data_IF_893050207242
#
_entry.id   IF_893050207242
#
_cell.length_a   1.000
_cell.length_b   1.000
_cell.length_c   1.000
_cell.angle_alpha   90.00
_cell.angle_beta   90.00
_cell.angle_gamma   90.00
#
_symmetry.space_group_name_H-M   'P 1'
#
loop_
_entity.id
_entity.type
_entity.pdbx_description
1 polymer ?
#
# COMPACT_ATOMS: atom_id res chain seq x y z
N UNK A 1 20.25 8.42 7.91
CA UNK A 1 21.85 8.11 6.34
C UNK A 1 20.78 9.09 5.23
N UNK A 2 21.36 9.68 4.61
CA UNK A 2 20.38 10.24 3.40
C UNK A 2 20.06 9.30 2.49
N UNK A 3 18.56 8.52 2.12
CA UNK A 3 18.32 7.97 1.50
C UNK A 3 18.97 8.14 -0.27
N UNK A 4 20.03 7.08 -0.94
CA UNK A 4 20.77 6.86 -2.24
C UNK A 4 19.27 7.13 -2.99
N UNK A 5 19.58 7.31 -4.43
CA UNK A 5 18.38 7.13 -5.71
C UNK A 5 18.43 5.39 -5.71
N UNK A 6 19.36 4.74 -5.88
CA UNK A 6 19.98 3.15 -6.09
C UNK A 6 19.12 1.97 -4.38
N UNK A 7 19.43 2.90 -3.37
CA UNK A 7 18.68 2.39 -1.90
C UNK A 7 17.28 2.65 -2.01
N UNK A 8 16.38 3.83 -2.87
CA UNK A 8 15.11 3.71 -3.15
C UNK A 8 14.62 2.85 -3.87
N UNK A 9 15.37 2.62 -4.91
CA UNK A 9 14.93 1.71 -5.55
C UNK A 9 15.09 -0.10 -5.30
N UNK A 10 16.06 -0.20 -4.83
CA UNK A 10 15.83 -1.28 -4.24
C UNK A 10 14.74 -2.10 -3.17
N UNK A 11 14.47 -0.61 -2.52
CA UNK A 11 13.49 -1.18 -1.33
C UNK A 11 12.01 -1.04 -2.03
N UNK A 12 11.81 -0.31 -3.22
CA UNK A 12 10.93 -0.44 -4.01
C UNK A 12 10.27 -1.51 -4.54
N UNK A 13 11.74 -1.88 -5.31
CA UNK A 13 11.67 -3.26 -5.77
C UNK A 13 11.35 -4.71 -4.48
N UNK A 14 12.43 -4.53 -3.35
CA UNK A 14 12.05 -5.27 -2.75
C UNK A 14 10.78 -5.27 -1.96
N UNK A 15 9.71 -4.33 -1.79
CA UNK A 15 8.25 -3.94 -1.53
C UNK A 15 7.46 -4.68 -2.85
N UNK A 16 7.80 -4.36 -3.86
CA UNK A 16 7.02 -5.53 -4.61
C UNK A 16 7.34 -7.02 -5.10
N UNK A 17 8.39 -7.29 -4.67
CA UNK A 17 8.65 -8.69 -4.14
C UNK A 17 7.83 -9.13 -3.24
N UNK A 18 7.75 -8.88 -2.12
CA UNK A 18 7.08 -9.03 -0.98
C UNK A 18 5.49 -9.10 -1.41
N UNK A 19 4.92 -8.11 -1.51
CA UNK A 19 3.53 -7.66 -1.64
C UNK A 19 3.09 -9.08 -3.28
N UNK A 20 3.95 -9.20 -4.24
CA UNK A 20 3.50 -10.35 -5.16
C UNK A 20 3.90 -11.65 -4.44
N UNK A 21 4.46 -11.90 -3.36
CA UNK A 21 5.34 -13.29 -2.76
C UNK A 21 3.39 -13.60 -1.86
N UNK A 22 2.93 -12.32 -1.60
CA UNK A 22 1.98 -12.96 -0.29
C UNK A 22 0.71 -12.87 -1.23
N UNK A 23 0.61 -12.98 -2.69
CA UNK A 23 -0.28 -13.17 -3.31
C UNK A 23 -1.96 -11.67 -3.27
N UNK A 24 -0.86 -10.47 -2.91
CA UNK A 24 -1.74 -9.12 -2.76
C UNK A 24 -1.88 -8.69 -4.12
N UNK A 25 -1.34 -8.88 -5.35
CA UNK A 25 -1.29 -8.52 -6.57
C UNK A 25 -1.06 -9.74 -7.41
N UNK A 26 -1.64 -9.96 -8.74
CA UNK A 26 -1.04 -10.94 -9.79
C UNK A 26 -0.21 -10.59 -11.07
N UNK A 27 0.24 -11.40 -11.45
CA UNK A 27 0.74 -10.79 -13.05
C UNK A 27 1.85 -9.87 -12.72
N UNK A 28 1.24 -8.88 -13.77
CA UNK A 28 1.71 -7.31 -13.72
C UNK A 28 1.22 -6.31 -13.04
N UNK A 29 -0.30 -6.93 -12.52
CA UNK A 29 -0.95 -5.46 -11.88
C UNK A 29 -0.43 -5.32 -10.97
N UNK A 30 -0.37 -4.06 -10.27
CA UNK A 30 -0.08 -3.11 -8.39
C UNK A 30 1.53 -2.56 -9.02
N UNK A 31 1.68 -1.57 -8.21
CA UNK A 31 2.87 -1.13 -8.19
C UNK A 31 3.17 -0.45 -7.17
N UNK A 32 4.32 0.31 -6.80
CA UNK A 32 4.51 0.42 -5.61
C UNK A 32 5.49 1.72 -5.81
N UNK A 33 5.55 2.68 -4.91
CA UNK A 33 6.16 4.10 -5.45
C UNK A 33 6.64 4.37 -4.17
N UNK A 34 7.72 4.64 -3.96
CA UNK A 34 8.49 5.93 -3.45
C UNK A 34 8.90 7.53 -3.68
N UNK A 35 8.83 8.40 -3.03
CA UNK A 35 9.42 9.69 -2.88
C UNK A 35 10.70 9.58 -2.49
N UNK A 36 11.62 10.82 -3.33
CA UNK A 36 12.88 11.02 -3.37
C UNK A 36 12.89 12.11 -2.33
N UNK A 37 13.37 12.38 -0.84
CA UNK A 37 13.49 13.23 0.09
C UNK A 37 13.88 14.44 -0.40
N UNK A 38 13.03 15.35 -0.34
CA UNK A 38 13.65 17.37 -0.50
C UNK A 38 13.76 17.57 -2.54
N UNK A 39 12.51 16.53 -2.83
CA UNK A 39 12.90 16.55 -4.53
C UNK A 39 11.28 16.27 -4.62
N UNK A 40 10.56 16.73 -6.07
CA UNK A 40 9.40 16.26 -6.64
C UNK A 40 9.40 15.28 -7.73
N UNK A 41 10.69 14.43 -7.25
CA UNK A 41 10.29 12.70 -8.21
C UNK A 41 10.09 12.24 -7.26
N UNK A 42 9.55 10.75 -7.89
CA UNK A 42 9.40 9.55 -7.06
C UNK A 42 10.12 8.55 -8.01
N UNK A 43 9.82 7.19 -7.53
CA UNK A 43 10.56 6.14 -7.75
C UNK A 43 9.50 5.38 -7.96
N UNK A 44 9.16 4.49 -9.26
CA UNK A 44 7.93 3.65 -9.38
C UNK A 44 7.89 2.27 -10.14
N UNK A 45 8.05 1.31 -9.62
CA UNK A 45 7.54 0.22 -10.64
C UNK A 45 7.34 0.37 -12.02
N UNK A 46 8.36 0.19 -13.04
CA UNK A 46 7.60 0.26 -14.39
C UNK A 46 7.37 -1.06 -15.11
N UNK A 47 6.56 -0.65 -15.85
CA UNK A 47 6.39 -1.67 -17.13
C UNK A 47 7.31 -2.11 -18.41
N UNK A 48 7.35 -3.12 -18.63
CA UNK A 48 8.11 -3.63 -20.30
C UNK A 48 8.74 -4.41 -20.63
N UNK A 49 9.12 -4.88 -21.46
CA UNK A 49 8.94 -5.98 -22.23
C UNK A 49 9.16 -7.33 -21.29
N UNK A 50 10.40 -7.08 -20.88
CA UNK A 50 10.96 -8.26 -20.19
C UNK A 50 9.95 -8.49 -18.73
N UNK A 51 9.28 -7.92 -18.48
CA UNK A 51 8.29 -8.07 -17.47
C UNK A 51 7.65 -9.47 -16.86
N UNK A 52 7.91 -10.10 -16.01
CA UNK A 52 8.07 -11.51 -15.15
C UNK A 52 6.40 -10.98 -14.28
N UNK A 53 6.08 -10.15 -14.03
CA UNK A 53 5.40 -9.43 -12.52
C UNK A 53 6.27 -8.74 -11.61
N UNK A 54 4.98 -8.91 -10.33
CA UNK A 54 5.12 -7.57 -9.56
C UNK A 54 6.16 -8.31 -8.78
N UNK A 55 5.82 -9.68 -8.94
CA UNK A 55 6.73 -11.03 -7.80
C UNK A 55 8.13 -10.71 -8.27
N UNK A 56 8.52 -10.92 -9.01
CA UNK A 56 9.81 -10.78 -10.27
C UNK A 56 10.52 -9.54 -10.28
N UNK A 57 10.00 -8.45 -9.68
CA UNK A 57 10.42 -7.34 -10.05
C UNK A 57 12.07 -6.94 -9.67
N UNK A 58 12.81 -6.45 -10.48
CA UNK A 58 14.04 -6.29 -10.74
C UNK A 58 14.63 -4.63 -10.21
N UNK A 59 15.80 -4.44 -9.66
CA UNK A 59 15.78 -3.07 -9.37
C UNK A 59 15.93 -1.75 -10.84
N UNK A 60 16.27 -2.65 -11.55
CA UNK A 60 16.41 -2.16 -13.41
C UNK A 60 14.73 -1.20 -13.67
N UNK A 61 14.29 -2.33 -13.00
CA UNK A 61 12.32 -2.17 -13.34
C UNK A 61 11.88 -0.77 -12.81
N UNK A 62 12.78 -0.17 -11.84
CA UNK A 62 12.42 1.21 -10.84
C UNK A 62 12.59 2.33 -11.75
N UNK A 63 11.86 3.14 -12.30
CA UNK A 63 12.31 4.30 -13.26
C UNK A 63 11.38 5.55 -12.17
N UNK A 64 12.31 6.81 -12.36
CA UNK A 64 12.36 7.66 -11.81
C UNK A 64 11.29 9.14 -12.95
N UNK A 65 10.39 9.35 -12.10
CA UNK A 65 9.36 10.13 -13.09
C UNK A 65 8.66 11.69 -11.79
N UNK A 66 8.55 12.08 -12.83
CA UNK A 66 8.24 13.67 -12.22
C UNK A 66 6.58 13.61 -11.50
N UNK A 67 6.17 14.68 -10.70
CA UNK A 67 4.74 14.66 -10.43
C UNK A 67 3.78 14.83 -11.39
N UNK A 68 4.04 15.11 -12.77
CA UNK A 68 3.04 14.74 -13.75
C UNK A 68 2.41 13.43 -14.27
N UNK A 69 4.07 12.71 -13.47
CA UNK A 69 4.01 10.87 -14.37
C UNK A 69 4.56 10.84 -15.28
N UNK A 70 5.72 11.81 -15.68
CA UNK A 70 6.34 11.66 -16.68
C UNK A 70 7.60 10.97 -16.46
N UNK A 71 8.47 10.26 -17.29
CA UNK A 71 9.62 9.44 -16.99
C UNK A 71 10.90 11.12 -17.42
N UNK A 72 11.55 11.01 -16.01
CA UNK A 72 12.62 11.81 -15.93
C UNK A 72 13.50 11.51 -16.98
N UNK A 73 14.25 10.59 -17.30
CA UNK A 73 15.24 9.98 -18.09
C UNK A 73 14.51 9.27 -19.30
N UNK A 74 14.52 9.47 -20.73
CA UNK A 74 14.20 9.08 -21.66
C UNK A 74 15.38 7.73 -21.78
N UNK A 75 16.02 7.34 -21.29
CA UNK A 75 16.62 6.55 -21.72
C UNK A 75 16.43 4.88 -21.00
N UNK A 76 15.26 5.04 -20.03
CA UNK A 76 14.66 3.44 -19.75
C UNK A 76 14.40 2.53 -20.55
N UNK A 77 15.18 2.25 -21.20
CA UNK A 77 15.50 0.93 -21.74
C UNK A 77 14.11 0.31 -22.31
N UNK A 78 13.14 1.31 -22.80
CA UNK A 78 11.76 0.92 -23.40
C UNK A 78 10.72 0.22 -22.30
N UNK A 79 11.40 0.79 -21.04
CA UNK A 79 10.26 0.83 -19.57
C UNK A 79 9.23 1.78 -19.89
N UNK A 80 7.85 1.73 -19.30
CA UNK A 80 7.17 2.28 -19.55
C UNK A 80 6.35 2.88 -17.98
N UNK A 81 6.13 4.18 -17.58
CA UNK A 81 5.19 4.36 -16.99
C UNK A 81 3.86 3.36 -16.48
N UNK A 82 3.41 3.38 -15.61
CA UNK A 82 1.94 2.63 -15.29
C UNK A 82 1.07 3.38 -15.55
N UNK A 83 0.09 2.95 -16.29
CA UNK A 83 -1.26 3.48 -16.71
C UNK A 83 -1.80 4.41 -15.64
N UNK A 84 -1.64 3.76 -14.06
CA UNK A 84 -2.33 4.18 -12.53
C UNK A 84 -1.16 4.83 -12.42
N UNK A 85 -0.31 5.49 -12.92
CA UNK A 85 0.89 7.09 -12.43
C UNK A 85 0.21 7.96 -11.56
N UNK A 86 -0.84 8.87 -11.71
CA UNK A 86 -1.51 9.34 -11.75
C UNK A 86 -2.33 8.76 -10.03
N UNK A 87 -2.21 8.03 -9.38
CA UNK A 87 -2.90 7.37 -7.87
C UNK A 87 -1.73 7.45 -7.21
N UNK A 88 -0.72 7.48 -7.10
CA UNK A 88 0.79 8.12 -7.16
C UNK A 88 0.61 9.38 -7.00
N UNK A 89 1.04 10.20 -8.14
CA UNK A 89 1.42 11.68 -7.76
C UNK A 89 0.35 12.66 -7.25
N UNK A 90 -1.48 11.82 -7.67
CA UNK A 90 -2.13 12.81 -6.81
C UNK A 90 -2.13 13.00 -5.34
N UNK A 91 -1.73 11.40 -4.93
CA UNK A 91 -1.59 11.37 -3.32
C UNK A 91 -0.43 12.45 -2.79
N UNK A 92 0.83 12.06 -3.16
CA UNK A 92 1.39 13.23 -3.02
C UNK A 92 1.52 14.50 -3.44
N UNK A 93 1.15 14.96 -4.39
CA UNK A 93 0.66 16.31 -4.78
C UNK A 93 -0.21 16.92 -3.43
N UNK A 94 -1.05 16.04 -3.23
CA UNK A 94 -1.91 16.38 -2.24
C UNK A 94 -1.56 16.55 -0.27
N UNK A 95 -0.51 15.51 -0.53
CA UNK A 95 0.31 15.31 0.89
C UNK A 95 1.54 15.37 1.15
N UNK A 96 2.07 16.52 1.39
CA UNK A 96 3.61 16.29 1.90
C UNK A 96 4.37 15.56 2.24
N UNK A 97 4.26 14.68 3.49
CA UNK A 97 4.36 13.88 4.65
C UNK A 97 4.49 12.51 3.90
N UNK A 98 3.47 12.04 2.85
CA UNK A 98 3.67 10.62 2.28
C UNK A 98 4.88 10.38 1.33
N UNK A 99 5.42 9.39 1.75
CA UNK A 99 6.99 8.99 1.23
C UNK A 99 6.92 7.84 0.38
N UNK A 100 5.56 6.79 0.67
CA UNK A 100 5.54 5.52 0.02
C UNK A 100 3.77 5.66 -0.56
N UNK A 101 3.55 5.25 -1.83
CA UNK A 101 2.33 5.02 -2.28
C UNK A 101 2.41 3.70 -2.74
N UNK A 102 1.41 2.39 -2.60
CA UNK A 102 1.21 1.57 -3.23
C UNK A 102 -0.69 1.33 -3.43
N UNK A 103 -0.02 0.56 -4.44
CA UNK A 103 -1.11 0.36 -5.45
C UNK A 103 -1.70 -1.23 -5.50
N UNK A 104 -2.04 -2.18 -5.22
CA UNK A 104 -2.87 -3.70 -5.31
C UNK A 104 -3.90 -3.98 -5.57
N UNK A 105 -4.09 -5.43 -6.03
CA UNK A 105 -5.56 -6.05 -6.14
C UNK A 105 -5.84 -7.04 -5.33
N UNK A 106 -5.72 -6.95 -4.15
CA UNK A 106 -5.74 -8.18 -2.96
C UNK A 106 -7.37 -8.85 -3.42
N UNK A 107 -7.54 -10.08 -3.52
CA UNK A 107 -8.86 -10.97 -3.85
C UNK A 107 -10.14 -10.62 -3.36
N UNK A 108 -10.00 -10.73 -1.80
CA UNK A 108 -10.48 -10.99 -0.76
C UNK A 108 -11.34 -9.77 -0.40
N UNK A 109 -10.02 -8.71 -0.34
CA UNK A 109 -10.39 -6.96 0.18
C UNK A 109 -11.50 -6.84 -1.33
N UNK A 110 -11.14 -6.64 -2.17
CA UNK A 110 -12.09 -6.44 -3.74
C UNK A 110 -13.48 -7.28 -3.71
N UNK A 111 -13.52 -8.28 -2.95
CA UNK A 111 -14.77 -9.09 -2.80
C UNK A 111 -15.78 -8.22 -1.80
N UNK A 112 -15.43 -8.24 -0.60
CA UNK A 112 -16.09 -7.09 0.38
C UNK A 112 -16.34 -6.03 -0.34
N UNK A 113 -15.35 -5.07 -1.28
CA UNK A 113 -15.90 -3.64 -1.80
C UNK A 113 -17.10 -3.74 -3.10
N UNK A 114 -17.26 -5.25 -3.51
CA UNK A 114 -18.24 -5.37 -4.26
C UNK A 114 -19.46 -6.04 -3.71
N UNK A 115 -19.57 -6.37 -2.93
CA UNK A 115 -21.01 -6.79 -2.00
C UNK A 115 -21.38 -6.11 -0.79
N UNK A 116 -20.62 -4.72 -0.79
CA UNK A 116 -20.88 -3.79 0.08
C UNK A 116 -21.10 -4.14 1.35
N UNK A 117 -19.71 -5.08 1.77
CA UNK A 117 -19.68 -5.77 3.40
C UNK A 117 -18.58 -5.15 4.08
N UNK A 118 -18.64 -4.47 5.23
CA UNK A 118 -17.56 -4.10 5.67
C UNK A 118 -17.29 -4.62 6.47
N UNK A 119 -15.39 -4.69 6.25
CA UNK A 119 -14.61 -4.84 7.14
C UNK A 119 -14.80 -4.67 8.58
N UNK A 120 -15.26 -5.69 9.36
CA UNK A 120 -15.05 -6.17 11.36
C UNK A 120 -13.84 -5.97 11.47
N UNK A 121 -13.49 -4.68 12.63
CA UNK A 121 -12.46 -5.01 13.47
C UNK A 121 -12.37 -6.81 14.65
N UNK A 122 -12.18 -7.66 13.76
CA UNK A 122 -12.10 -9.28 13.96
C UNK A 122 -11.12 -9.21 15.17
N UNK A 123 -10.19 -8.94 14.58
CA UNK A 123 -9.00 -9.38 15.55
C UNK A 123 -8.68 -8.03 16.92
N UNK A 124 -8.33 -8.78 17.36
CA UNK A 124 -7.45 -8.45 18.86
C UNK A 124 -5.79 -7.94 19.12
N UNK A 125 -5.56 -8.87 20.27
CA UNK A 125 -4.17 -8.96 20.49
C UNK A 125 -3.49 -10.04 19.34
N UNK A 126 -4.56 -11.03 18.61
CA UNK A 126 -3.88 -11.69 17.77
C UNK A 126 -2.88 -11.17 16.35
N UNK A 127 -3.75 -10.25 16.42
CA UNK A 127 -2.84 -9.07 15.17
C UNK A 127 -3.59 -7.84 15.15
N UNK A 128 -2.64 -7.18 16.16
CA UNK A 128 -3.10 -5.32 16.20
C UNK A 128 -2.78 -4.65 15.54
N UNK A 129 -1.80 -5.20 14.53
CA UNK A 129 -1.47 -4.31 13.23
C UNK A 129 -3.12 -4.17 12.53
N UNK A 130 -3.77 -5.14 12.07
CA UNK A 130 -4.90 -5.25 11.53
C UNK A 130 -6.17 -4.50 11.99
N UNK A 131 -6.46 -4.46 13.65
CA UNK A 131 -7.05 -4.01 14.10
C UNK A 131 -6.97 -2.46 14.50
N UNK A 132 -5.88 -1.96 14.81
CA UNK A 132 -5.73 -0.52 14.55
C UNK A 132 -6.09 -0.20 12.52
N UNK A 133 -5.66 -0.52 11.85
CA UNK A 133 -6.11 -0.03 10.44
C UNK A 133 -7.99 -0.13 10.26
N UNK A 134 -8.29 -1.08 10.94
CA UNK A 134 -10.05 -1.35 10.51
C UNK A 134 -10.59 -0.39 11.96
N UNK A 135 -9.66 0.11 12.81
CA UNK A 135 -10.34 1.13 14.42
C UNK A 135 -9.76 2.76 13.56
N UNK A 136 -8.59 2.66 12.80
CA UNK A 136 -8.67 4.03 12.28
C UNK A 136 -9.27 4.49 10.89
N UNK A 137 -10.34 3.66 10.41
CA UNK A 137 -10.84 3.99 8.95
C UNK A 137 -10.13 4.00 8.26
N UNK A 138 -10.90 3.09 7.16
CA UNK A 138 -10.50 2.48 5.82
C UNK A 138 -11.03 3.50 4.63
N UNK A 139 -10.62 4.29 4.14
CA UNK A 139 -11.82 5.23 3.09
C UNK A 139 -12.46 3.94 1.40
N UNK A 140 -13.23 4.54 0.87
CA UNK A 140 -13.58 4.34 0.02
C UNK A 140 -14.10 4.62 -1.30
N UNK A 141 -13.52 4.31 -2.42
CA UNK A 141 -13.61 5.08 -3.61
C UNK A 141 -14.93 4.18 -4.42
N UNK A 142 -15.97 4.58 -4.44
CA UNK A 142 -16.98 3.95 -5.05
C UNK A 142 -16.97 3.87 -7.03
N UNK A 143 -15.70 3.58 -7.44
CA UNK A 143 -15.99 3.63 -8.84
C UNK A 143 -15.25 2.31 -9.17
N UNK A 144 -15.18 1.97 -9.92
CA UNK A 144 -14.58 0.64 -10.80
C UNK A 144 -13.63 0.85 -12.10
N UNK A 145 -12.73 1.84 -11.78
CA UNK A 145 -12.38 2.29 -13.48
C UNK A 145 -10.92 2.54 -13.02
N UNK A 146 -10.39 2.03 -14.24
CA UNK A 146 -8.49 2.74 -14.10
C UNK A 146 -8.17 3.80 -13.95
N UNK A 147 -7.04 4.59 -13.20
CA UNK A 147 -7.07 6.07 -12.44
C UNK A 147 -6.29 5.86 -13.75
N UNK A 148 -6.14 6.31 -14.80
CA UNK A 148 -5.46 6.67 -15.85
C UNK A 148 -5.25 8.18 -16.51
N UNK A 149 -6.13 9.03 -16.14
CA UNK A 149 -6.22 10.87 -15.63
C UNK A 149 -5.35 11.52 -14.63
N UNK A 150 -5.34 12.39 -14.49
CA UNK A 150 -5.13 13.53 -13.41
C UNK A 150 -5.86 13.86 -12.68
N UNK A 151 -7.33 14.04 -13.49
CA UNK A 151 -8.30 14.15 -13.01
C UNK A 151 -8.99 12.90 -11.85
N UNK A 152 -8.78 11.60 -12.48
CA UNK A 152 -9.51 10.70 -11.57
C UNK A 152 -8.14 10.53 -10.43
N UNK A 153 -7.09 11.02 -10.40
CA UNK A 153 -6.18 10.92 -9.25
C UNK A 153 -6.46 11.78 -8.40
N UNK A 154 -7.07 12.91 -8.95
CA UNK A 154 -7.10 13.85 -7.57
C UNK A 154 -8.54 13.25 -6.92
N UNK A 155 -9.77 12.52 -7.97
CA UNK A 155 -10.93 12.11 -7.10
C UNK A 155 -10.63 11.27 -6.26
N UNK A 156 -9.73 9.92 -6.62
CA UNK A 156 -9.21 8.86 -5.48
C UNK A 156 -8.31 9.91 -4.21
N UNK A 157 -7.48 10.30 -4.54
CA UNK A 157 -6.82 11.33 -3.51
C UNK A 157 -7.94 11.81 -2.63
N UNK A 158 -8.96 12.70 -2.91
CA UNK A 158 -10.22 13.63 -2.00
C UNK A 158 -11.02 12.33 -1.49
N UNK A 159 -10.81 11.59 -1.91
CA UNK A 159 -12.01 10.51 -1.86
C UNK A 159 -10.77 9.31 -0.12
N UNK A 160 -9.81 9.54 -0.50
CA UNK A 160 -8.68 8.92 0.70
C UNK A 160 -8.60 9.84 1.52
N UNK A 161 -8.51 11.13 1.33
CA UNK A 161 -8.46 12.15 2.56
C UNK A 161 -7.08 12.07 3.02
N UNK A 162 -7.17 11.89 4.19
CA UNK A 162 -6.36 11.22 5.57
C UNK A 162 -6.13 10.36 6.02
N UNK A 163 -6.83 9.57 5.33
CA UNK A 163 -6.57 7.71 5.47
C UNK A 163 -5.26 7.08 4.95
N UNK A 164 -5.14 6.69 5.59
CA UNK A 164 -3.62 5.76 5.30
C UNK A 164 -3.96 4.51 4.54
N UNK A 165 -5.42 4.23 3.69
CA UNK A 165 -5.87 3.30 2.73
C UNK A 165 -7.06 3.41 2.36
N UNK A 166 -7.39 3.48 1.20
CA UNK A 166 -8.41 3.18 0.01
C UNK A 166 -8.77 2.55 -0.51
N UNK A 167 -9.95 1.73 -0.11
CA UNK A 167 -10.31 0.66 -0.98
C UNK A 167 -10.98 1.28 -2.40
N UNK A 168 -10.71 0.73 -3.60
CA UNK A 168 -11.52 0.97 -5.10
C UNK A 168 -12.49 -0.14 -5.01
N UNK A 169 -13.82 0.24 -5.39
CA UNK A 169 -14.61 -0.79 -5.47
C UNK A 169 -14.80 -1.53 -6.92
N UNK A 170 -14.29 -2.94 -6.35
CA UNK A 170 -14.50 -3.90 -7.68
C UNK A 170 -12.93 -4.06 -8.14
N UNK A 171 -12.05 -2.65 -7.75
CA UNK A 171 -10.44 -2.40 -8.56
C UNK A 171 -9.59 -3.05 -7.38
N UNK A 172 -9.35 -2.55 -6.45
CA UNK A 172 -8.17 -3.03 -5.33
C UNK A 172 -8.14 -1.88 -4.29
N UNK A 173 -6.44 -1.73 -3.21
CA UNK A 173 -6.37 -0.86 -2.47
C UNK A 173 -5.61 0.34 -2.91
N UNK A 174 -5.57 1.32 -2.41
CA UNK A 174 -4.17 2.20 -2.17
C UNK A 174 -4.17 2.39 -0.59
N UNK A 175 -2.55 2.21 -0.42
CA UNK A 175 -2.24 2.71 0.45
C UNK A 175 -1.43 3.87 0.90
N UNK A 176 -0.81 4.80 1.67
CA UNK A 176 0.38 5.70 1.98
C UNK A 176 0.50 5.73 2.74
N UNK A 177 1.91 5.72 3.35
CA UNK A 177 2.51 6.26 4.55
C UNK A 177 4.18 7.00 4.47
N UNK A 178 4.39 7.11 5.23
CA UNK A 178 5.67 8.01 5.35
C UNK A 178 6.65 7.29 5.30
N UNK A 179 6.31 5.78 5.03
CA UNK A 179 7.88 5.37 4.63
C UNK A 179 7.22 3.70 3.66
N UNK A 180 8.29 3.33 2.87
CA UNK A 180 7.87 1.83 1.92
C UNK A 180 7.42 1.06 2.87
N UNK A 181 8.16 0.31 3.72
CA UNK A 181 7.74 -0.46 4.79
C UNK A 181 6.27 -0.42 5.37
N UNK A 182 6.13 0.79 5.89
CA UNK A 182 4.62 1.14 6.72
C UNK A 182 3.56 1.38 5.67
N UNK A 183 3.41 1.53 4.14
CA UNK A 183 2.60 1.53 3.31
C UNK A 183 2.09 -0.27 3.14
N UNK A 184 3.69 -0.84 2.71
CA UNK A 184 3.25 -1.95 2.43
C UNK A 184 2.91 -3.09 3.53
N UNK A 185 3.24 -2.58 5.31
CA UNK A 185 2.48 -3.33 6.40
C UNK A 185 0.79 -2.76 6.02
N UNK A 186 0.26 -1.82 5.94
CA UNK A 186 -0.88 -1.25 5.70
C UNK A 186 -1.38 -2.47 4.76
N UNK A 187 -1.15 -2.83 3.67
CA UNK A 187 -1.71 -3.89 2.52
C UNK A 187 -2.29 -4.62 2.84
N UNK A 188 -0.81 -5.21 3.65
CA UNK A 188 -0.86 -6.82 4.82
C UNK A 188 -1.89 -6.64 5.59
N UNK A 189 -1.99 -5.70 6.11
CA UNK A 189 -3.01 -5.77 7.15
C UNK A 189 -4.19 -5.77 6.93
N UNK A 190 -5.05 -5.35 5.95
CA UNK A 190 -6.19 -4.93 5.19
C UNK A 190 -6.14 -6.76 4.67
N UNK A 191 -5.02 -6.60 3.30
CA UNK A 191 -5.64 -8.38 3.65
C UNK A 191 -5.58 -8.91 4.43
N UNK A 192 -5.28 -9.12 5.49
CA UNK A 192 -5.24 -10.32 6.74
C UNK A 192 -6.76 -9.80 7.13
N UNK A 193 -6.86 -8.46 7.53
CA UNK A 193 -8.06 -8.19 7.64
C UNK A 193 -9.45 -8.82 7.03
N UNK A 194 -9.07 -8.71 5.75
CA UNK A 194 -9.90 -8.88 4.73
C UNK A 194 -10.14 -10.77 4.78
N UNK A 195 -9.39 -11.46 5.04
CA UNK A 195 -8.65 -13.20 4.92
C UNK A 195 -9.52 -13.64 6.24
N UNK A 196 -9.28 -13.34 7.40
CA UNK A 196 -10.68 -13.41 7.96
C UNK A 196 -11.78 -12.89 8.63
N UNK A 197 -12.11 -11.98 8.43
CA UNK A 197 -13.37 -11.45 7.97
C UNK A 197 -14.08 -12.57 7.07
N UNK A 198 -13.65 -12.85 5.68
CA UNK A 198 -14.06 -14.12 4.54
C UNK A 198 -14.34 -14.95 5.34
N UNK A 199 -13.55 -16.16 6.13
CA UNK A 199 -13.36 -16.95 6.71
C UNK A 199 -14.82 -17.28 7.78
N UNK A 200 -14.48 -15.98 8.93
CA UNK A 200 -14.90 -16.10 9.78
C UNK A 200 -17.07 -16.09 9.53
N UNK A 201 -17.29 -15.41 8.48
CA UNK A 201 -18.59 -15.11 7.83
C UNK A 201 -18.88 -16.38 7.03
N UNK A 202 -18.10 -17.27 6.74
CA UNK A 202 -18.61 -18.31 5.94
C UNK A 202 -18.67 -19.64 7.76
N UNK A 203 -18.21 -19.38 8.77
CA UNK A 203 -18.58 -20.12 9.78
C UNK A 203 -19.82 -19.85 10.40
N UNK A 204 -20.51 -18.60 10.56
CA UNK A 204 -21.15 -18.00 10.59
C UNK A 204 -21.20 -16.54 11.10
N UNK A 205 -21.87 -15.74 11.97
CA UNK A 205 -22.19 -14.27 12.02
C UNK A 205 -20.88 -14.11 13.57
N UNK A 206 -19.50 -13.41 12.42
CA UNK A 206 -18.80 -12.91 13.26
C UNK A 206 -19.00 -11.68 14.34
N UNK A 207 -18.46 -11.89 15.73
CA UNK A 207 -18.95 -10.40 15.99
C UNK A 207 -17.45 -9.61 16.38
N UNK A 208 -17.73 -8.27 16.14
CA UNK A 208 -16.20 -7.50 16.18
C UNK A 208 -15.95 -7.71 17.45
N UNK A 209 -14.56 -6.97 17.89
CA UNK A 209 -14.03 -6.91 19.00
C UNK A 209 -15.04 -6.11 20.02
N UNK A 210 -15.11 -5.96 21.37
CA UNK A 210 -15.98 -5.26 22.30
C UNK A 210 -15.69 -4.01 21.91
N UNK A 211 -16.32 -2.81 21.93
CA UNK A 211 -16.43 -1.11 21.91
C UNK A 211 -15.38 -0.97 23.27
N UNK A 212 -15.11 -1.59 24.41
CA UNK A 212 -14.14 -1.28 25.62
C UNK A 212 -12.61 -1.82 24.99
N UNK A 213 -12.50 -2.97 23.70
CA UNK A 213 -11.25 -3.45 23.83
C UNK A 213 -10.84 -2.51 22.17
N UNK A 214 -11.89 -2.12 21.36
CA UNK A 214 -11.56 -1.50 20.34
C UNK A 214 -10.42 0.20 20.93
N UNK A 215 -11.61 0.70 22.11
CA UNK A 215 -10.98 1.85 22.73
C UNK A 215 -9.75 1.59 23.47
N UNK A 216 -9.40 0.16 23.93
CA UNK A 216 -7.85 0.33 24.60
C UNK A 216 -7.04 0.28 22.75
N UNK A 217 -7.00 -0.16 21.74
CA UNK A 217 -6.43 0.00 20.19
C UNK A 217 -6.80 1.33 20.04
N UNK A 218 -7.51 1.96 20.16
CA UNK A 218 -7.64 3.83 19.87
C UNK A 218 -6.30 4.16 20.83
N UNK A 219 -6.39 4.11 21.96
CA UNK A 219 -5.39 4.68 22.89
C UNK A 219 -3.79 3.89 22.64
N UNK A 220 -3.81 2.83 22.41
CA UNK A 220 -2.25 2.40 22.32
C UNK A 220 -2.09 3.28 20.63
N UNK A 221 -3.18 3.25 19.55
CA UNK A 221 -2.20 3.61 18.15
C UNK A 221 -2.40 5.45 18.53
N UNK A 222 -2.58 6.16 19.83
CA UNK A 222 -2.97 7.08 20.03
C UNK A 222 -1.49 7.51 20.53
N UNK A 223 -0.72 6.71 20.83
CA UNK A 223 0.38 6.92 21.91
C UNK A 223 1.78 7.48 20.79
N UNK A 224 2.65 8.42 20.83
CA UNK A 224 3.79 8.67 20.36
C UNK A 224 4.28 7.18 20.19
N UNK A 225 4.43 7.38 18.65
CA UNK A 225 5.61 5.89 17.97
C UNK A 225 6.79 6.67 18.91
N UNK A 226 7.56 5.52 20.06
CA UNK A 226 8.55 5.46 20.69
C UNK A 226 9.63 5.51 19.54
N UNK A 227 9.20 5.05 18.05
CA UNK A 227 10.41 4.46 17.31
C UNK A 227 10.18 4.94 16.49
N UNK A 228 10.83 5.74 15.05
CA UNK A 228 9.99 6.15 13.77
C UNK A 228 10.00 4.50 13.14
N UNK A 229 8.82 4.39 12.26
CA UNK A 229 8.55 3.15 11.35
C UNK A 229 10.48 3.57 10.09
N UNK A 230 10.38 2.19 10.15
CA UNK A 230 12.14 1.55 9.88
C UNK A 230 13.21 2.02 10.38
N UNK A 231 13.00 2.65 11.79
CA UNK A 231 14.34 2.31 12.51
C UNK A 231 14.41 0.98 13.69
N UNK A 232 15.91 0.57 13.32
CA UNK A 232 16.41 -0.50 13.69
C UNK A 232 15.73 -0.91 15.04
N UNK A 233 15.00 -2.23 15.79
CA UNK A 233 14.92 -2.62 16.64
C UNK A 233 13.00 -2.32 17.13
N UNK A 234 12.61 -1.73 15.78
CA UNK A 234 11.40 -1.23 15.75
C UNK A 234 10.43 -2.76 15.87
N UNK A 235 8.97 -2.75 15.94
CA UNK A 235 8.39 -3.64 15.66
C UNK A 235 7.91 -3.96 13.87
N UNK A 236 8.02 -2.49 13.58
CA UNK A 236 8.01 -2.80 11.96
C UNK A 236 8.90 -2.98 11.29
N UNK A 237 9.62 -3.05 12.06
CA UNK A 237 11.11 -2.77 11.07
C UNK A 237 11.22 -4.76 11.64
N UNK A 238 11.25 -5.47 12.25
CA UNK A 238 11.49 -6.78 12.28
C UNK A 238 10.62 -7.53 11.52
N UNK A 239 9.03 -6.81 11.26
CA UNK A 239 7.76 -7.60 10.79
C UNK A 239 8.18 -7.36 9.48
N UNK A 240 8.70 -6.53 9.23
CA UNK A 240 9.21 -5.77 7.35
C UNK A 240 10.30 -6.91 6.98
N UNK A 241 11.72 -7.18 7.70
CA UNK A 241 12.66 -8.31 8.10
C UNK A 241 11.80 -9.72 7.34
N UNK A 242 10.77 -9.81 8.67
CA UNK A 242 10.06 -11.29 8.16
C UNK A 242 9.48 -11.64 7.12
N UNK A 243 8.49 -10.88 6.09
CA UNK A 243 8.33 -10.30 4.96
C UNK A 243 9.44 -10.25 3.82
N UNK A 244 10.58 -10.00 4.05
CA UNK A 244 11.20 -10.11 3.02
C UNK A 244 11.84 -11.57 3.27
N UNK A 245 12.13 -11.87 3.90
CA UNK A 245 12.82 -13.36 4.58
C UNK A 245 12.08 -14.38 3.12
N UNK A 246 11.06 -14.16 3.45
CA UNK A 246 10.12 -14.61 2.54
C UNK A 246 10.18 -14.69 0.99
N UNK A 247 11.14 -13.84 0.55
CA UNK A 247 11.61 -13.62 -0.90
C UNK A 247 12.95 -14.06 -1.62
N UNK A 248 13.05 -14.44 -0.54
CA UNK A 248 14.85 -14.96 -0.73
C UNK A 248 14.87 -16.45 -1.09
#
# INVERSE_FOLDING_TARGET
>A
MTLSKDNIRERVAEACRVLGRLDLTKATTGHVSARLPGTEHIFIRARGPAELGVRYTQIDQIVEVDMDGALVHSKDQGLEVPIEVFIHTAIYQSRPEVMSVIHVHPPKVMLFSICDTPLLPLYGAYDPGSAQIALSGISNYDRSILINTPALGKDLSKAMGKSCACIMRGHGITTAAESIEEAALYAIYINELADINYHARLLGNPRPISEEDQEVFRQMAARPKKQTPGVPGSREAALWRYYVALTQ
#
